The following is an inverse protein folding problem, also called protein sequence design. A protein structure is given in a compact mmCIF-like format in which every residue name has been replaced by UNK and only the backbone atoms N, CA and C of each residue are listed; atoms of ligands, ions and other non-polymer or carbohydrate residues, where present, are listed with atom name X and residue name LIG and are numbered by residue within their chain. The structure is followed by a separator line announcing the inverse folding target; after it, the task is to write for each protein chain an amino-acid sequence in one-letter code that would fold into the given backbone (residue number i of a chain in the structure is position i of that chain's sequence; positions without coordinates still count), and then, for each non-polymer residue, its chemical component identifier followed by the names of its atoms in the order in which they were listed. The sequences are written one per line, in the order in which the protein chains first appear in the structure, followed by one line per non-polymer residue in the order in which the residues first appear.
data_IF_507083263264
#
_entry.id   IF_507083263264
#
_cell.length_a   1.000
_cell.length_b   1.000
_cell.length_c   1.000
_cell.angle_alpha   90.00
_cell.angle_beta   90.00
_cell.angle_gamma   90.00
#
_symmetry.space_group_name_H-M   'P 1'
#
loop_
_entity.id
_entity.type
_entity.pdbx_description
1 polymer ?
#
# COMPACT_ATOMS: atom_id res chain seq x y z
N UNK A 1 -24.47 0.26 -34.47
CA UNK A 1 -24.63 1.74 -34.61
C UNK A 1 -26.12 1.87 -34.09
N UNK A 2 -26.01 2.39 -33.18
CA UNK A 2 -27.20 2.71 -32.06
C UNK A 2 -26.98 2.01 -30.87
N UNK A 3 -27.75 2.23 -29.61
CA UNK A 3 -28.57 3.20 -29.22
C UNK A 3 -28.10 3.71 -27.14
N UNK A 4 -27.83 4.26 -26.28
CA UNK A 4 -28.82 5.42 -26.39
C UNK A 4 -29.08 5.24 -24.92
N UNK A 5 -29.34 6.73 -23.80
CA UNK A 5 -29.52 6.73 -22.69
C UNK A 5 -28.23 6.09 -21.44
N UNK A 6 -27.92 6.51 -20.38
CA UNK A 6 -29.02 6.95 -19.19
C UNK A 6 -28.45 8.06 -18.77
N UNK A 7 -28.78 9.15 -18.51
CA UNK A 7 -28.63 10.49 -17.43
C UNK A 7 -29.04 10.14 -15.84
N UNK A 8 -28.06 9.42 -15.62
CA UNK A 8 -28.45 9.25 -13.92
C UNK A 8 -27.43 10.58 -13.60
N UNK A 9 -27.58 10.70 -12.18
CA UNK A 9 -26.97 11.92 -11.78
C UNK A 9 -25.83 11.38 -11.79
N UNK A 10 -24.55 11.78 -12.21
CA UNK A 10 -23.23 11.35 -11.71
C UNK A 10 -22.34 11.13 -10.73
N UNK A 11 -22.41 10.17 -10.05
CA UNK A 11 -22.10 9.84 -8.29
C UNK A 11 -20.93 10.74 -8.39
N UNK A 12 -20.96 11.46 -7.23
CA UNK A 12 -19.18 12.47 -7.13
C UNK A 12 -18.41 11.51 -7.08
N UNK A 13 -18.41 10.31 -6.55
CA UNK A 13 -16.61 9.48 -6.93
C UNK A 13 -16.31 9.14 -8.16
N UNK A 14 -17.78 10.11 -9.33
CA UNK A 14 -16.78 9.92 -10.44
C UNK A 14 -15.71 11.53 -10.77
N UNK A 15 -15.77 11.86 -9.96
CA UNK A 15 -14.47 13.18 -9.87
C UNK A 15 -13.10 12.27 -9.59
N UNK A 16 -13.22 11.39 -9.06
CA UNK A 16 -12.07 10.66 -8.53
C UNK A 16 -11.50 10.05 -9.54
N UNK A 17 -12.04 9.85 -10.88
CA UNK A 17 -11.68 9.23 -11.99
C UNK A 17 -10.49 9.41 -12.27
N UNK A 18 -10.22 10.51 -12.93
CA UNK A 18 -8.74 10.82 -13.64
C UNK A 18 -7.29 10.69 -12.24
N UNK A 19 -7.75 10.93 -10.95
CA UNK A 19 -6.81 9.84 -10.11
C UNK A 19 -6.49 9.22 -10.25
N UNK A 20 -7.72 8.15 -10.46
CA UNK A 20 -7.30 6.72 -10.18
C UNK A 20 -6.31 6.18 -11.40
N UNK A 21 -7.28 6.88 -12.62
CA UNK A 21 -6.32 6.47 -13.93
C UNK A 21 -5.26 6.95 -14.42
N UNK A 22 -4.63 7.46 -13.58
CA UNK A 22 -3.08 8.75 -13.50
C UNK A 22 -2.14 7.06 -12.33
N UNK A 23 -2.45 6.77 -11.57
CA UNK A 23 -1.73 6.27 -10.29
C UNK A 23 -1.22 4.93 -11.32
N UNK A 24 0.13 4.90 -11.15
CA UNK A 24 1.20 3.79 -11.67
C UNK A 24 1.05 2.28 -10.85
N UNK A 25 0.21 1.21 -11.50
CA UNK A 25 0.30 0.05 -11.01
C UNK A 25 1.28 -0.63 -11.66
N UNK A 26 1.48 -1.76 -11.34
CA UNK A 26 2.42 -2.94 -11.58
C UNK A 26 1.44 -3.91 -12.30
N UNK A 27 1.86 -4.01 -13.56
CA UNK A 27 1.17 -5.00 -14.77
C UNK A 27 1.43 -6.46 -14.15
N UNK A 28 0.98 -7.34 -14.00
CA UNK A 28 0.70 -8.86 -13.77
C UNK A 28 1.71 -9.59 -15.04
N UNK A 29 2.61 -10.87 -14.72
CA UNK A 29 3.64 -10.89 -15.32
C UNK A 29 2.22 -11.90 -16.67
N UNK A 30 2.99 -11.44 -18.43
CA UNK A 30 2.01 -12.23 -18.88
C UNK A 30 1.78 -13.89 -19.42
N UNK A 31 2.70 -14.74 -18.61
CA UNK A 31 2.96 -16.05 -18.75
C UNK A 31 2.93 -16.89 -16.98
N UNK A 32 3.27 -18.38 -17.03
CA UNK A 32 3.24 -18.99 -15.75
C UNK A 32 4.66 -18.65 -15.41
N UNK A 33 5.18 -18.39 -14.45
CA UNK A 33 6.30 -17.77 -13.16
C UNK A 33 6.24 -19.24 -12.45
N UNK A 34 7.93 -19.32 -12.82
CA UNK A 34 8.83 -20.45 -11.96
C UNK A 34 8.13 -20.16 -10.53
N UNK A 35 7.74 -21.63 -9.66
CA UNK A 35 8.00 -21.22 -7.97
C UNK A 35 9.34 -20.99 -7.80
N UNK A 36 10.78 -21.55 -8.34
CA UNK A 36 11.89 -20.56 -8.06
C UNK A 36 12.02 -19.32 -7.89
N UNK A 37 11.58 -18.72 -9.14
CA UNK A 37 11.32 -17.16 -9.68
C UNK A 37 10.31 -16.47 -8.33
N UNK A 38 9.30 -17.26 -8.03
CA UNK A 38 8.68 -16.26 -6.69
C UNK A 38 9.32 -16.44 -5.80
N UNK A 39 9.72 -17.77 -5.15
CA UNK A 39 10.74 -17.61 -4.05
C UNK A 39 11.87 -16.67 -4.16
N UNK A 40 12.30 -16.13 -4.84
CA UNK A 40 13.54 -15.33 -5.30
C UNK A 40 13.10 -13.72 -5.16
N UNK A 41 11.89 -13.59 -6.09
CA UNK A 41 11.13 -12.59 -5.64
C UNK A 41 10.75 -11.90 -4.31
N UNK A 42 10.32 -12.83 -3.35
CA UNK A 42 9.91 -12.68 -2.40
C UNK A 42 11.02 -12.53 -1.46
N UNK A 43 12.25 -13.39 -1.59
CA UNK A 43 13.57 -12.97 -0.86
C UNK A 43 13.99 -11.66 -1.00
N UNK A 44 14.06 -10.94 -2.55
CA UNK A 44 14.37 -9.94 -2.26
C UNK A 44 13.48 -8.89 -2.21
N UNK A 45 12.15 -9.02 -1.79
CA UNK A 45 10.82 -8.39 -1.20
C UNK A 45 11.58 -8.15 0.43
N UNK A 46 11.64 -9.24 1.18
CA UNK A 46 11.98 -9.45 2.54
C UNK A 46 13.61 -8.84 2.84
N UNK A 47 14.78 -8.58 1.89
CA UNK A 47 15.67 -8.26 2.22
C UNK A 47 15.51 -6.50 2.10
N UNK A 48 15.08 -5.79 1.32
CA UNK A 48 14.43 -4.77 1.04
C UNK A 48 13.38 -4.36 2.07
N UNK A 49 12.91 -4.60 2.35
CA UNK A 49 11.78 -4.97 3.82
C UNK A 49 12.88 -4.71 5.00
N UNK A 50 13.74 -5.28 5.21
CA UNK A 50 14.76 -5.37 6.23
C UNK A 50 15.57 -4.48 6.33
N UNK A 51 16.53 -3.98 4.94
CA UNK A 51 17.35 -2.56 4.80
C UNK A 51 15.96 -1.61 5.44
N UNK A 52 15.32 -1.42 4.63
CA UNK A 52 14.53 -0.13 4.83
C UNK A 52 13.58 0.44 6.41
N UNK A 53 13.74 -1.43 7.22
CA UNK A 53 13.66 -0.96 8.66
C UNK A 53 15.11 -0.38 9.26
N UNK A 54 16.46 -0.29 8.47
CA UNK A 54 17.70 -0.19 9.69
C UNK A 54 17.63 1.68 9.10
N UNK A 55 17.25 1.86 8.07
CA UNK A 55 17.00 3.68 7.54
C UNK A 55 16.19 4.80 8.69
N UNK A 56 17.17 5.27 9.41
CA UNK A 56 16.28 6.18 10.21
C UNK A 56 15.75 7.67 9.65
N UNK A 57 14.73 7.96 9.77
CA UNK A 57 14.25 9.25 9.16
C UNK A 57 14.93 10.28 9.85
N UNK A 58 15.32 11.31 8.90
CA UNK A 58 15.83 12.51 9.29
C UNK A 58 15.52 13.73 9.79
N UNK A 59 15.85 14.07 11.43
CA UNK A 59 14.72 14.86 11.88
C UNK A 59 14.37 14.48 13.11
N UNK A 60 14.02 13.02 13.08
CA UNK A 60 13.48 12.76 14.41
C UNK A 60 14.71 12.64 15.89
N UNK A 61 13.86 12.76 17.28
CA UNK A 61 14.49 13.03 17.78
C UNK A 61 14.41 11.36 18.73
N UNK A 62 15.90 11.23 18.86
CA UNK A 62 15.93 9.28 20.15
C UNK A 62 14.97 9.19 20.80
N UNK A 63 14.41 10.27 21.59
CA UNK A 63 13.29 10.44 22.66
C UNK A 63 11.78 10.57 22.37
N UNK A 64 11.50 10.23 20.99
CA UNK A 64 9.93 10.40 20.24
C UNK A 64 9.27 9.69 20.66
N UNK A 65 8.61 9.33 21.50
CA UNK A 65 7.84 8.68 22.00
C UNK A 65 6.99 7.41 20.88
N UNK A 66 6.77 6.51 20.50
CA UNK A 66 6.15 5.53 20.28
C UNK A 66 4.68 5.41 20.10
N UNK A 67 4.28 6.18 19.67
CA UNK A 67 2.88 6.03 19.39
C UNK A 67 2.25 4.74 19.17
N UNK A 68 2.77 3.73 18.30
CA UNK A 68 2.30 2.66 17.38
C UNK A 68 2.87 1.64 17.96
N UNK A 69 3.53 1.83 19.28
CA UNK A 69 4.48 0.17 20.16
C UNK A 69 3.62 -0.69 20.19
N UNK A 70 2.40 -0.06 20.72
CA UNK A 70 1.04 -1.37 20.67
C UNK A 70 0.72 -1.91 19.37
N UNK A 71 0.82 -1.66 18.25
CA UNK A 71 0.55 -1.76 16.91
C UNK A 71 1.70 -2.33 16.01
N UNK A 72 2.48 -2.42 16.31
CA UNK A 72 3.56 -2.86 15.42
C UNK A 72 3.73 -4.38 14.80
N UNK A 73 3.26 -4.77 16.14
CA UNK A 73 3.53 -6.49 15.48
C UNK A 73 2.25 -6.74 14.00
N UNK A 74 1.01 -6.10 14.04
CA UNK A 74 -0.18 -6.21 13.16
C UNK A 74 0.51 -5.31 11.95
N UNK A 75 1.14 -4.16 12.35
CA UNK A 75 1.18 -3.05 10.87
C UNK A 75 2.84 -3.09 10.18
N UNK A 76 3.62 -4.00 11.26
CA UNK A 76 5.14 -4.71 10.55
C UNK A 76 5.61 -2.92 10.41
N UNK A 77 5.69 -2.32 10.83
CA UNK A 77 6.43 -0.90 11.33
C UNK A 77 7.40 -0.13 12.31
N UNK A 78 8.14 0.14 11.90
CA UNK A 78 9.63 0.47 13.21
C UNK A 78 9.90 1.83 13.03
N UNK A 79 10.07 2.16 14.54
CA UNK A 79 9.64 3.26 15.07
C UNK A 79 10.73 4.40 14.54
N UNK A 80 10.92 5.59 14.19
CA UNK A 80 11.59 6.51 13.63
C UNK A 80 12.62 6.03 12.60
N UNK A 81 12.26 5.03 11.47
CA UNK A 81 12.74 3.96 10.59
C UNK A 81 11.72 5.04 9.41
N UNK A 82 12.50 4.42 7.82
CA UNK A 82 11.05 4.76 7.00
C UNK A 82 10.02 4.11 6.98
N UNK A 83 10.16 2.80 7.60
CA UNK A 83 8.78 2.19 7.57
C UNK A 83 8.30 2.20 8.90
N UNK A 84 8.17 3.91 9.79
CA UNK A 84 7.82 4.29 10.52
C UNK A 84 6.13 3.23 10.84
N UNK A 85 5.17 3.30 9.61
CA UNK A 85 3.62 3.63 9.60
C UNK A 85 3.78 2.16 8.93
N UNK A 86 4.71 1.59 8.71
CA UNK A 86 4.32 -0.07 8.37
C UNK A 86 3.28 -0.36 7.35
N UNK A 87 2.44 -1.45 6.87
CA UNK A 87 1.58 -1.92 5.84
C UNK A 87 -0.16 -1.00 6.81
N UNK A 88 0.39 0.03 7.75
CA UNK A 88 -0.83 0.56 8.31
C UNK A 88 -1.75 1.33 7.56
N UNK A 89 -0.92 2.17 6.44
CA UNK A 89 -2.56 2.56 6.11
C UNK A 89 -2.92 1.93 4.82
N UNK A 90 -2.06 1.11 4.43
CA UNK A 90 -2.66 -0.19 3.08
C UNK A 90 -4.09 -1.11 3.77
N UNK A 91 -3.33 -1.51 5.15
CA UNK A 91 -4.56 -2.42 5.80
C UNK A 91 -5.39 -1.61 6.39
N UNK A 92 -5.49 -0.63 6.80
CA UNK A 92 -6.30 0.61 7.08
C UNK A 92 -7.86 1.15 6.41
N UNK A 93 -6.72 1.25 5.32
CA UNK A 93 -7.87 1.66 3.94
C UNK A 93 -8.41 0.75 3.47
N UNK A 94 -8.01 -0.28 3.55
CA UNK A 94 -8.40 -1.87 2.81
C UNK A 94 -10.14 -2.31 3.85
N UNK A 95 -9.59 -2.06 5.54
CA UNK A 95 -10.72 -2.04 6.21
C UNK A 95 -11.81 -1.06 6.57
N UNK A 96 -11.41 0.17 6.05
CA UNK A 96 -12.60 1.14 5.92
C UNK A 96 -13.56 0.63 4.45
N UNK A 97 -12.68 0.62 3.25
CA UNK A 97 -13.30 -0.10 1.85
C UNK A 97 -14.25 -1.61 2.00
N UNK A 98 -13.45 -2.29 2.98
CA UNK A 98 -14.24 -3.48 2.89
C UNK A 98 -15.86 -3.62 4.45
N UNK A 99 -15.75 -2.20 4.92
CA UNK A 99 -16.87 -2.30 5.84
C UNK A 99 -18.04 -1.29 5.44
N UNK A 100 -17.71 -0.03 3.87
CA UNK A 100 -18.38 0.41 3.26
C UNK A 100 -19.38 0.04 1.73
N UNK A 101 -18.49 -1.07 1.34
CA UNK A 101 -18.55 -1.94 0.29
C UNK A 101 -20.11 -2.92 0.32
#
# INVERSE_FOLDING_TARGET
MAKGDESGEKSKLYVLKPLVEHWPAIKKPKGHVHFRQKILWTGICLIMYYVLTQVLLYGVNPETLDMFAGYRAIIAGASGSIMHLGIGPIVTGSIIMQLFV
#
